data_IF_982019804616
#
_entry.id   IF_982019804616
#
_cell.length_a   1.000
_cell.length_b   1.000
_cell.length_c   1.000
_cell.angle_alpha   90.00
_cell.angle_beta   90.00
_cell.angle_gamma   90.00
#
_symmetry.space_group_name_H-M   'P 1'
#
loop_
_entity.id
_entity.type
_entity.pdbx_description
1 polymer ?
#
# COMPACT_ATOMS: atom_id res chain seq x y z
N UNK A 1 41.57 -53.42 68.26
CA UNK A 1 41.24 -51.63 68.76
C UNK A 1 40.10 -51.32 67.62
N UNK A 2 40.02 -50.64 68.02
CA UNK A 2 39.26 -49.34 67.32
C UNK A 2 38.24 -49.55 65.86
N UNK A 3 37.24 -49.51 65.79
CA UNK A 3 35.74 -48.50 65.50
C UNK A 3 36.04 -47.55 64.23
N UNK A 4 35.48 -47.95 63.30
CA UNK A 4 34.23 -46.66 62.78
C UNK A 4 32.99 -46.40 62.08
N UNK A 5 31.85 -46.22 61.78
CA UNK A 5 31.38 -45.75 60.99
C UNK A 5 31.28 -44.48 59.86
N UNK A 6 31.11 -44.69 58.84
CA UNK A 6 30.43 -43.71 58.33
C UNK A 6 30.03 -43.90 57.12
N UNK A 7 28.86 -44.35 55.77
CA UNK A 7 27.95 -43.58 55.67
C UNK A 7 27.47 -43.26 53.84
N UNK A 8 27.00 -43.37 53.54
CA UNK A 8 26.57 -43.78 52.02
C UNK A 8 26.36 -42.27 52.00
N UNK A 9 26.72 -41.72 50.74
CA UNK A 9 26.29 -41.10 49.54
C UNK A 9 26.20 -40.79 48.18
N UNK A 10 25.69 -41.51 47.62
CA UNK A 10 25.83 -41.76 45.85
C UNK A 10 25.51 -40.35 45.10
N UNK A 11 26.33 -39.22 43.98
CA UNK A 11 26.32 -38.44 43.45
C UNK A 11 25.07 -38.48 42.59
N UNK A 12 23.60 -38.02 42.97
CA UNK A 12 22.90 -37.45 41.73
C UNK A 12 23.30 -36.11 41.37
N UNK A 13 23.89 -35.73 40.63
CA UNK A 13 24.33 -34.75 39.93
C UNK A 13 24.36 -34.34 38.11
N UNK A 14 23.36 -33.60 38.41
CA UNK A 14 23.18 -32.59 36.92
C UNK A 14 21.80 -32.87 36.09
N UNK A 15 20.57 -33.27 36.67
CA UNK A 15 19.53 -33.43 35.71
C UNK A 15 18.12 -33.22 36.29
N UNK A 16 18.04 -32.64 37.60
CA UNK A 16 16.97 -31.51 38.28
C UNK A 16 17.21 -30.52 38.89
N UNK A 17 18.35 -29.38 37.97
CA UNK A 17 18.59 -27.99 38.00
C UNK A 17 18.31 -27.59 37.38
N UNK A 18 17.53 -28.13 36.22
CA UNK A 18 17.28 -27.46 34.82
C UNK A 18 15.43 -27.23 34.41
N UNK A 19 14.66 -27.49 35.29
CA UNK A 19 13.12 -27.37 35.85
C UNK A 19 12.47 -26.21 36.50
N UNK A 20 13.20 -25.59 36.99
CA UNK A 20 12.84 -24.71 37.69
C UNK A 20 12.72 -23.08 37.73
N UNK A 21 13.64 -22.91 36.41
CA UNK A 21 13.38 -21.66 35.95
C UNK A 21 12.29 -21.01 34.67
N UNK A 22 11.25 -22.18 34.54
CA UNK A 22 10.99 -21.94 33.36
C UNK A 22 9.13 -21.40 33.31
N UNK A 23 8.94 -21.92 34.72
CA UNK A 23 7.62 -21.61 34.82
C UNK A 23 7.56 -20.24 35.16
N UNK A 24 8.01 -19.49 35.90
CA UNK A 24 7.87 -17.78 36.62
C UNK A 24 8.08 -16.59 35.29
N UNK A 25 8.38 -16.57 33.95
CA UNK A 25 8.53 -16.00 33.40
C UNK A 25 7.00 -15.59 32.48
N UNK A 26 5.91 -16.47 32.55
CA UNK A 26 4.72 -15.87 31.94
C UNK A 26 3.80 -15.53 32.69
N UNK A 27 4.19 -13.97 32.94
CA UNK A 27 2.95 -13.12 33.40
C UNK A 27 2.77 -11.82 33.11
N UNK A 28 2.42 -10.71 32.25
CA UNK A 28 2.02 -9.26 31.98
C UNK A 28 2.99 -8.75 31.37
N UNK A 29 2.42 -8.95 29.78
CA UNK A 29 2.94 -7.48 29.25
C UNK A 29 1.28 -7.26 28.43
N UNK A 30 1.49 -6.79 28.74
CA UNK A 30 -0.16 -5.76 28.28
C UNK A 30 0.42 -4.77 26.91
N UNK A 31 -0.39 -5.43 25.66
CA UNK A 31 -0.03 -4.80 24.58
C UNK A 31 -0.97 -3.35 25.03
N UNK A 32 -0.21 -2.41 24.70
CA UNK A 32 -1.09 -1.36 23.55
C UNK A 32 0.49 -0.42 23.20
N UNK A 33 0.10 0.01 21.93
CA UNK A 33 0.71 0.97 20.84
C UNK A 33 1.88 0.48 19.44
N UNK A 34 1.54 -0.72 19.35
CA UNK A 34 2.99 -1.67 18.33
C UNK A 34 1.83 -1.44 16.81
N UNK A 35 0.75 -1.25 17.11
CA UNK A 35 0.18 -1.05 15.41
C UNK A 35 0.23 -0.42 14.72
N UNK A 36 0.32 1.05 15.06
CA UNK A 36 0.60 2.59 14.40
C UNK A 36 1.65 2.50 13.90
N UNK A 37 2.56 1.79 14.03
CA UNK A 37 4.02 1.59 13.34
C UNK A 37 4.44 0.32 12.43
N UNK A 38 3.82 0.30 11.34
CA UNK A 38 4.30 -1.06 11.11
C UNK A 38 3.62 -1.11 9.27
N UNK A 39 2.59 0.27 8.91
CA UNK A 39 2.84 0.98 7.61
C UNK A 39 3.12 2.73 7.82
N UNK A 40 3.99 2.86 8.89
CA UNK A 40 4.54 4.26 8.95
C UNK A 40 6.43 3.84 9.48
N UNK A 41 7.01 3.44 8.74
CA UNK A 41 8.50 4.07 8.62
C UNK A 41 9.45 3.18 7.63
N UNK A 42 9.65 4.14 6.84
CA UNK A 42 10.71 4.45 6.14
C UNK A 42 10.73 5.92 6.04
N UNK A 43 10.69 6.90 6.67
CA UNK A 43 12.34 7.74 6.98
C UNK A 43 12.32 8.62 7.73
N UNK A 44 13.45 8.79 8.80
CA UNK A 44 13.50 10.24 9.21
C UNK A 44 14.69 11.01 8.68
N UNK A 45 14.47 12.48 8.59
CA UNK A 45 14.27 13.35 9.73
C UNK A 45 14.15 14.93 8.54
N UNK A 46 14.08 15.89 9.46
CA UNK A 46 14.31 17.16 9.36
C UNK A 46 13.18 17.87 9.58
N UNK A 47 13.86 19.47 10.69
CA UNK A 47 12.92 20.03 11.62
C UNK A 47 11.94 20.79 11.13
N UNK A 48 11.05 21.49 11.97
CA UNK A 48 9.68 22.35 11.82
C UNK A 48 10.32 23.72 11.73
N UNK A 49 10.15 24.36 10.26
CA UNK A 49 10.18 25.96 10.63
C UNK A 49 8.90 26.97 11.56
N UNK A 50 9.62 27.36 12.64
CA UNK A 50 8.22 28.19 13.46
C UNK A 50 7.81 29.37 12.87
N UNK A 51 6.57 29.55 13.03
CA UNK A 51 5.67 30.34 12.91
C UNK A 51 5.12 31.77 13.76
N UNK A 52 6.20 32.30 13.83
CA UNK A 52 5.92 33.61 15.34
C UNK A 52 4.32 33.95 15.22
N UNK A 53 3.67 34.07 16.01
CA UNK A 53 2.41 34.46 16.56
C UNK A 53 3.23 36.15 16.75
N UNK A 54 2.37 37.36 16.14
CA UNK A 54 2.63 38.77 16.85
C UNK A 54 0.86 39.09 16.93
N UNK A 55 0.27 38.88 18.54
CA UNK A 55 -1.08 39.91 18.76
C UNK A 55 -0.37 40.69 18.68
N UNK A 56 -1.73 41.66 18.44
CA UNK A 56 -2.37 42.88 19.04
C UNK A 56 -3.62 43.37 18.42
N UNK A 57 -4.74 43.25 19.54
CA UNK A 57 -6.07 43.73 19.90
C UNK A 57 -5.38 45.15 19.79
N UNK A 58 -7.00 46.01 19.21
CA UNK A 58 -7.42 47.19 19.85
C UNK A 58 -8.55 47.70 18.76
N UNK A 59 -9.89 48.02 19.62
CA UNK A 59 -10.94 47.93 19.33
C UNK A 59 -11.11 49.60 18.41
N UNK A 60 -12.25 49.47 18.22
CA UNK A 60 -13.52 50.89 18.31
C UNK A 60 -14.39 50.88 17.24
N UNK A 61 -15.61 50.43 16.95
CA UNK A 61 -16.94 51.60 16.81
C UNK A 61 -16.67 52.35 15.76
N UNK A 62 -18.08 52.69 14.91
CA UNK A 62 -19.04 53.02 14.37
C UNK A 62 -19.13 54.07 13.37
N UNK A 63 -19.39 53.94 11.97
CA UNK A 63 -20.29 54.64 11.87
C UNK A 63 -20.64 54.54 10.04
N UNK A 64 -21.80 54.53 9.81
CA UNK A 64 -22.49 54.93 8.81
C UNK A 64 -22.42 56.07 7.46
N UNK A 65 -22.25 55.87 6.89
CA UNK A 65 -22.72 56.54 5.39
C UNK A 65 -21.51 56.34 4.18
N UNK A 66 -22.51 56.35 2.65
CA UNK A 66 -23.52 56.69 1.85
C UNK A 66 -23.50 56.20 0.19
N UNK A 67 -24.53 56.37 -0.42
CA UNK A 67 -24.56 55.59 -1.78
C UNK A 67 -23.52 56.43 -2.39
N UNK A 68 -23.14 55.40 -4.07
CA UNK A 68 -22.98 55.96 -5.29
C UNK A 68 -22.39 54.78 -6.02
N UNK A 69 -23.85 54.90 -7.10
CA UNK A 69 -23.60 54.02 -8.21
C UNK A 69 -22.51 53.92 -9.04
N UNK A 70 -22.24 52.99 -9.58
CA UNK A 70 -21.70 52.72 -11.32
C UNK A 70 -21.99 51.49 -11.94
N UNK A 71 -22.74 50.71 -12.36
CA UNK A 71 -23.03 49.66 -13.11
C UNK A 71 -22.40 49.49 -14.54
N UNK A 72 -21.93 48.74 -15.04
CA UNK A 72 -22.21 48.24 -16.50
C UNK A 72 -20.46 48.20 -17.39
N UNK A 73 -19.83 47.45 -17.14
CA UNK A 73 -18.90 46.76 -18.20
C UNK A 73 -18.47 45.38 -17.77
N UNK A 74 -19.39 44.39 -17.08
CA UNK A 74 -18.83 43.28 -16.91
C UNK A 74 -19.77 42.25 -18.41
N UNK A 75 -18.88 42.38 -19.62
CA UNK A 75 -19.10 41.39 -20.77
C UNK A 75 -18.07 40.47 -20.14
N UNK A 76 -19.17 39.47 -20.35
CA UNK A 76 -18.64 37.86 -20.06
C UNK A 76 -17.76 37.01 -20.89
N UNK A 77 -16.21 37.31 -20.19
CA UNK A 77 -15.27 36.66 -20.81
C UNK A 77 -15.81 34.98 -19.67
N UNK A 78 -16.79 34.32 -20.25
CA UNK A 78 -16.73 33.00 -19.60
C UNK A 78 -16.20 32.31 -20.55
N UNK A 79 -14.72 32.44 -19.81
CA UNK A 79 -13.80 31.00 -20.49
C UNK A 79 -14.30 29.78 -20.08
N UNK A 80 -14.50 29.43 -21.42
CA UNK A 80 -15.23 28.09 -21.57
C UNK A 80 -13.78 27.22 -21.02
N UNK A 81 -13.81 26.57 -19.92
CA UNK A 81 -13.22 25.76 -19.65
C UNK A 81 -13.30 24.84 -20.53
N UNK A 82 -12.70 24.43 -21.72
CA UNK A 82 -12.76 23.59 -22.61
C UNK A 82 -12.45 22.17 -21.83
N UNK A 83 -13.13 21.43 -21.58
CA UNK A 83 -13.08 19.77 -21.12
C UNK A 83 -12.31 19.26 -21.90
N UNK A 84 -10.40 19.06 -21.59
CA UNK A 84 -9.75 18.82 -22.57
C UNK A 84 -10.52 17.48 -22.13
N UNK A 85 -9.96 16.66 -23.63
CA UNK A 85 -10.25 15.40 -23.28
C UNK A 85 -9.74 14.44 -22.63
N UNK A 86 -10.20 13.61 -21.86
CA UNK A 86 -9.17 12.71 -20.44
C UNK A 86 -8.43 12.23 -21.55
N UNK A 87 -7.20 12.19 -20.92
CA UNK A 87 -5.93 11.61 -21.35
C UNK A 87 -5.32 11.09 -20.77
N UNK A 88 -4.73 9.64 -20.99
CA UNK A 88 -4.00 9.01 -20.31
C UNK A 88 -2.67 9.10 -20.00
N UNK A 89 -2.33 9.94 -21.05
CA UNK A 89 -0.75 10.71 -20.88
C UNK A 89 -0.88 11.69 -20.05
N UNK A 90 -0.12 11.62 -18.84
CA UNK A 90 0.30 12.09 -17.48
C UNK A 90 1.25 14.22 -17.78
N UNK A 91 2.11 13.35 -18.79
CA UNK A 91 3.37 14.57 -19.29
C UNK A 91 4.40 14.23 -19.15
N UNK A 92 5.44 15.11 -19.80
CA UNK A 92 6.79 14.50 -19.57
C UNK A 92 7.29 15.30 -18.36
N UNK A 93 8.29 14.56 -17.62
CA UNK A 93 8.96 15.07 -16.63
C UNK A 93 10.32 15.07 -16.81
N UNK A 94 11.21 15.67 -16.35
CA UNK A 94 12.39 15.83 -15.72
C UNK A 94 12.64 14.79 -14.41
N UNK A 95 13.24 13.99 -15.06
CA UNK A 95 14.11 13.28 -13.67
C UNK A 95 14.31 14.21 -12.55
N UNK A 96 14.41 13.75 -10.97
CA UNK A 96 15.21 14.41 -10.20
C UNK A 96 16.68 14.87 -9.89
N UNK A 97 17.26 15.82 -9.98
CA UNK A 97 18.32 15.85 -10.31
C UNK A 97 18.86 15.01 -8.73
N UNK A 98 18.84 14.70 -7.85
CA UNK A 98 18.48 14.10 -7.05
C UNK A 98 18.05 12.94 -6.12
N UNK A 99 18.58 11.67 -6.28
CA UNK A 99 17.89 10.02 -5.62
C UNK A 99 16.58 10.38 -6.56
N UNK A 100 16.70 10.30 -7.90
CA UNK A 100 15.58 10.35 -9.00
C UNK A 100 15.28 8.63 -8.73
N UNK A 101 16.13 7.48 -8.98
CA UNK A 101 16.01 6.25 -8.45
C UNK A 101 15.80 5.71 -7.44
N UNK A 102 15.13 5.63 -6.59
CA UNK A 102 14.97 5.08 -5.11
C UNK A 102 15.09 3.39 -4.78
N UNK A 103 14.86 2.80 -5.93
CA UNK A 103 14.81 1.42 -5.57
C UNK A 103 13.95 0.96 -7.22
N UNK A 104 13.79 -0.13 -7.40
CA UNK A 104 13.54 -0.84 -8.89
C UNK A 104 12.32 -0.45 -9.56
N UNK A 105 10.66 -0.15 -8.37
CA UNK A 105 9.64 0.31 -8.86
C UNK A 105 9.20 1.98 -8.18
N UNK A 106 10.12 2.16 -7.61
CA UNK A 106 9.62 4.30 -7.10
C UNK A 106 10.90 4.99 -7.82
N UNK A 107 10.48 5.81 -8.48
CA UNK A 107 11.03 6.80 -9.11
C UNK A 107 10.86 8.52 -8.97
N UNK A 108 11.50 9.47 -8.86
CA UNK A 108 11.21 10.79 -8.63
C UNK A 108 11.23 11.45 -10.19
N UNK A 109 10.53 12.45 -10.13
CA UNK A 109 10.40 13.21 -11.18
C UNK A 109 10.13 14.95 -10.79
N UNK A 110 10.83 15.74 -11.54
CA UNK A 110 10.42 17.54 -11.11
C UNK A 110 9.08 17.77 -11.48
N UNK A 111 8.44 18.26 -10.69
CA UNK A 111 6.84 19.12 -10.58
C UNK A 111 6.02 18.09 -9.98
N UNK A 112 6.47 16.93 -9.49
CA UNK A 112 5.50 16.23 -8.56
C UNK A 112 5.33 16.20 -7.36
N UNK A 113 4.97 16.39 -6.35
CA UNK A 113 4.88 16.08 -4.91
C UNK A 113 5.51 15.18 -4.28
N UNK A 114 5.14 13.81 -4.91
CA UNK A 114 4.97 12.70 -4.37
C UNK A 114 6.40 11.56 -5.37
N UNK A 115 6.65 11.22 -4.75
CA UNK A 115 7.43 9.88 -5.46
C UNK A 115 6.16 8.77 -6.37
N UNK A 116 6.82 8.56 -7.60
CA UNK A 116 5.62 7.80 -8.41
C UNK A 116 5.76 6.13 -7.56
N UNK A 117 4.43 5.81 -7.89
CA UNK A 117 4.46 3.91 -7.70
C UNK A 117 4.28 3.42 -9.01
N UNK A 118 5.41 3.14 -9.81
CA UNK A 118 4.99 2.14 -10.64
C UNK A 118 4.17 0.79 -10.71
N UNK A 119 2.78 0.84 -11.67
CA UNK A 119 2.41 0.14 -12.30
C UNK A 119 2.74 -1.19 -12.14
N UNK A 120 2.16 -2.73 -11.69
CA UNK A 120 2.68 -3.58 -12.11
C UNK A 120 3.92 -4.37 -11.09
N UNK A 121 4.33 -3.54 -10.80
CA UNK A 121 6.06 -4.04 -10.49
C UNK A 121 5.64 -4.25 -9.10
N UNK A 122 6.86 -4.99 -8.46
CA UNK A 122 6.86 -5.21 -6.66
C UNK A 122 8.34 -5.67 -6.89
N UNK A 123 9.57 -4.56 -7.11
CA UNK A 123 10.80 -4.87 -6.94
C UNK A 123 10.90 -5.41 -5.50
N UNK A 124 12.24 -5.77 -5.25
CA UNK A 124 12.13 -6.28 -3.76
C UNK A 124 12.97 -5.01 -3.27
N UNK A 125 12.97 -4.58 -1.85
CA UNK A 125 13.45 -3.64 -1.25
C UNK A 125 15.23 -3.62 -1.62
N UNK A 126 15.86 -2.70 -1.14
CA UNK A 126 17.30 -2.13 -1.37
C UNK A 126 17.36 -2.10 0.11
N UNK A 127 18.53 -2.79 0.64
CA UNK A 127 19.43 -2.21 1.77
C UNK A 127 19.49 -0.98 2.40
N UNK A 128 18.65 -0.25 3.41
CA UNK A 128 18.59 0.89 4.22
C UNK A 128 19.34 1.03 5.16
N UNK A 129 19.44 0.49 5.74
CA UNK A 129 20.68 0.16 7.05
C UNK A 129 22.00 -1.06 7.15
N UNK A 130 22.83 -0.73 7.49
CA UNK A 130 24.75 -1.14 7.56
C UNK A 130 24.09 -2.52 8.17
N UNK A 131 23.43 -3.42 9.19
CA UNK A 131 23.14 -4.05 9.99
C UNK A 131 22.67 -5.12 8.96
N UNK A 132 21.24 -4.83 8.25
CA UNK A 132 20.69 -6.19 7.66
C UNK A 132 21.62 -6.05 5.96
N UNK A 133 22.71 -5.12 5.48
CA UNK A 133 23.79 -5.55 4.37
C UNK A 133 24.49 -6.28 5.31
N UNK A 134 25.11 -5.75 6.40
CA UNK A 134 26.52 -6.74 6.84
C UNK A 134 25.87 -8.49 7.28
N UNK A 135 24.67 -8.53 8.12
CA UNK A 135 24.00 -9.93 8.45
C UNK A 135 24.01 -10.76 6.59
N UNK A 136 23.17 -9.73 5.95
CA UNK A 136 23.15 -10.56 4.74
C UNK A 136 24.08 -10.90 3.50
N UNK A 137 25.48 -9.86 3.60
CA UNK A 137 26.80 -10.81 3.22
C UNK A 137 27.63 -11.52 3.82
N UNK A 138 27.00 -11.66 5.37
CA UNK A 138 28.01 -12.63 6.05
C UNK A 138 27.62 -14.34 5.44
N UNK A 139 25.82 -14.22 5.77
CA UNK A 139 25.20 -14.96 5.46
C UNK A 139 23.36 -14.92 5.10
N UNK A 140 23.36 -15.33 3.55
CA UNK A 140 22.02 -14.50 3.47
C UNK A 140 20.77 -15.17 3.56
N UNK A 141 21.17 -16.39 3.96
CA UNK A 141 20.35 -17.83 3.87
C UNK A 141 19.82 -17.46 5.45
N UNK A 142 21.25 -17.34 6.17
CA UNK A 142 20.43 -17.39 7.93
C UNK A 142 19.74 -15.97 7.54
N UNK A 143 20.37 -14.99 7.39
CA UNK A 143 19.68 -13.46 7.19
C UNK A 143 18.02 -13.44 7.05
N UNK A 144 18.23 -14.14 5.53
CA UNK A 144 16.64 -14.41 5.21
C UNK A 144 15.77 -15.09 6.44
N UNK A 145 16.26 -16.05 6.54
CA UNK A 145 15.03 -17.00 7.77
C UNK A 145 15.05 -16.21 8.99
N UNK A 146 15.80 -15.46 9.58
CA UNK A 146 15.74 -14.39 10.89
C UNK A 146 14.79 -13.42 10.23
N UNK A 147 14.53 -13.18 8.97
CA UNK A 147 13.35 -11.96 8.57
C UNK A 147 12.56 -12.95 7.81
N UNK A 148 12.35 -13.67 7.87
CA UNK A 148 11.16 -14.11 7.44
C UNK A 148 10.28 -14.88 8.91
N UNK A 149 11.13 -15.56 9.60
CA UNK A 149 10.50 -16.11 11.24
C UNK A 149 10.28 -14.91 12.12
N UNK A 150 10.33 -13.41 11.46
CA UNK A 150 9.29 -12.34 12.39
C UNK A 150 7.81 -12.23 11.79
N UNK A 151 7.52 -13.27 10.91
CA UNK A 151 5.90 -13.34 10.84
C UNK A 151 5.70 -14.35 10.33
N UNK A 152 4.02 -14.71 10.63
CA UNK A 152 3.74 -15.79 9.71
C UNK A 152 3.02 -15.18 8.18
N UNK A 153 3.09 -14.23 7.99
CA UNK A 153 2.82 -13.54 6.91
C UNK A 153 4.08 -13.25 6.02
N UNK A 154 4.16 -13.09 4.53
CA UNK A 154 4.77 -12.62 3.95
C UNK A 154 5.37 -11.33 4.01
N UNK A 155 6.91 -11.11 4.79
CA UNK A 155 7.50 -10.30 4.63
C UNK A 155 8.56 -9.64 4.04
N UNK A 156 8.75 -8.13 3.82
CA UNK A 156 9.68 -7.31 2.76
C UNK A 156 10.72 -7.11 3.53
N UNK A 157 11.64 -7.73 3.15
CA UNK A 157 13.39 -7.29 3.40
C UNK A 157 13.88 -6.99 2.06
N UNK A 158 14.91 -6.77 2.85
CA UNK A 158 16.30 -5.88 1.94
C UNK A 158 16.87 -7.12 1.05
N UNK A 159 16.74 -7.44 0.07
CA UNK A 159 17.78 -8.06 -0.60
C UNK A 159 18.94 -7.73 -1.91
N UNK A 160 19.75 -8.53 -2.17
CA UNK A 160 20.64 -8.22 -3.39
C UNK A 160 19.86 -8.30 -4.72
N UNK A 161 19.13 -8.98 -4.92
CA UNK A 161 18.33 -8.72 -6.17
C UNK A 161 17.05 -7.22 -6.37
N UNK A 162 16.82 -7.06 -4.94
CA UNK A 162 16.85 -5.21 -4.57
C UNK A 162 17.61 -4.19 -5.17
N UNK A 163 18.68 -5.36 -4.34
CA UNK A 163 20.09 -4.04 -5.26
C UNK A 163 20.38 -4.10 -6.85
N UNK A 164 19.91 -5.17 -7.61
CA UNK A 164 19.94 -5.28 -8.62
C UNK A 164 18.81 -4.46 -9.55
N UNK A 165 17.34 -4.38 -9.09
CA UNK A 165 16.29 -3.63 -9.77
C UNK A 165 16.94 -2.59 -9.53
N UNK A 166 17.22 -1.63 -8.80
CA UNK A 166 17.75 -0.51 -8.10
C UNK A 166 19.33 -0.59 -9.34
N UNK A 167 20.31 -0.94 -9.81
CA UNK A 167 21.30 -0.74 -10.41
C UNK A 167 20.46 -0.65 -11.65
N UNK A 168 20.04 -1.94 -12.30
CA UNK A 168 19.19 -2.14 -13.68
C UNK A 168 18.39 -0.54 -13.62
N UNK A 169 17.36 0.25 -12.92
CA UNK A 169 17.01 1.04 -12.65
C UNK A 169 17.95 2.14 -13.06
N UNK A 170 19.04 2.95 -12.99
CA UNK A 170 20.00 4.28 -12.64
C UNK A 170 20.51 3.83 -14.17
N UNK A 171 20.79 2.32 -14.58
CA UNK A 171 21.36 2.12 -15.77
C UNK A 171 20.21 2.41 -16.99
N UNK A 172 19.45 1.97 -16.84
CA UNK A 172 18.12 2.57 -17.76
C UNK A 172 17.73 3.81 -18.13
N UNK A 173 18.05 4.69 -16.84
CA UNK A 173 18.03 5.83 -17.24
C UNK A 173 18.93 6.94 -17.33
N UNK A 174 20.25 5.95 -17.71
CA UNK A 174 21.80 7.18 -17.65
C UNK A 174 21.52 7.78 -18.92
N UNK A 175 21.87 9.19 -18.77
CA UNK A 175 22.12 9.93 -19.99
C UNK A 175 20.62 10.62 -20.21
N UNK A 176 19.29 9.81 -19.49
CA UNK A 176 17.88 10.58 -19.99
C UNK A 176 17.94 11.65 -19.46
N UNK A 177 16.98 12.69 -19.52
CA UNK A 177 16.68 14.12 -18.58
C UNK A 177 15.24 14.45 -18.33
N UNK A 178 14.33 13.42 -19.39
CA UNK A 178 13.15 13.69 -19.52
C UNK A 178 12.51 12.13 -19.68
N UNK A 179 11.60 11.45 -18.62
CA UNK A 179 10.82 10.61 -18.97
C UNK A 179 9.28 11.30 -19.61
N UNK A 180 8.49 10.35 -19.72
CA UNK A 180 7.05 10.43 -20.11
C UNK A 180 6.03 9.45 -19.61
N UNK A 181 5.04 10.25 -18.63
CA UNK A 181 4.24 9.40 -17.48
C UNK A 181 3.11 9.17 -18.37
N UNK A 182 2.23 7.95 -18.38
CA UNK A 182 0.99 7.42 -18.76
C UNK A 182 0.05 6.83 -17.46
N UNK A 183 -1.00 7.20 -17.76
CA UNK A 183 -1.46 6.23 -16.36
C UNK A 183 -1.95 4.65 -17.47
N UNK A 184 -2.30 4.45 -16.42
CA UNK A 184 -2.94 2.42 -16.94
C UNK A 184 -4.75 2.66 -17.81
N UNK A 185 -5.39 3.95 -16.33
CA UNK A 185 -6.97 4.22 -16.90
C UNK A 185 -7.15 5.64 -16.35
N UNK A 186 -8.70 5.87 -16.60
CA UNK A 186 -8.64 7.17 -16.70
C UNK A 186 -9.31 7.92 -15.23
N UNK A 187 -9.91 6.25 -14.70
CA UNK A 187 -10.27 6.58 -13.52
C UNK A 187 -10.06 6.09 -11.90
N UNK A 188 -8.49 5.85 -11.91
CA UNK A 188 -7.42 5.54 -10.69
C UNK A 188 -6.12 6.29 -11.43
N UNK A 189 -6.03 7.37 -11.31
CA UNK A 189 -4.83 8.02 -11.18
C UNK A 189 -3.70 7.96 -9.95
N UNK A 190 -4.21 7.96 -8.90
CA UNK A 190 -2.81 7.76 -7.44
C UNK A 190 -3.79 6.65 -6.92
N UNK A 191 -3.25 6.33 -5.57
CA UNK A 191 -2.78 5.31 -5.12
C UNK A 191 -3.51 5.58 -3.77
N UNK A 192 -3.61 4.84 -2.78
CA UNK A 192 -3.89 5.48 -0.66
C UNK A 192 -3.30 6.50 -0.65
N UNK A 193 -2.20 6.70 -0.94
CA UNK A 193 -1.14 7.58 -0.19
C UNK A 193 -1.41 8.71 -1.04
N UNK A 194 -1.71 8.74 -2.26
CA UNK A 194 -1.43 9.99 -3.14
C UNK A 194 -0.48 10.12 -3.86
N UNK A 195 0.22 8.68 -4.42
CA UNK A 195 1.17 8.81 -5.20
C UNK A 195 0.59 8.72 -6.45
N UNK A 196 0.97 8.86 -7.51
CA UNK A 196 0.82 9.05 -9.12
C UNK A 196 1.04 7.09 -9.24
N UNK A 197 0.09 6.88 -9.84
CA UNK A 197 0.12 5.47 -10.78
C UNK A 197 0.22 5.62 -11.64
N UNK A 198 1.92 5.03 -12.24
CA UNK A 198 2.05 5.25 -13.86
C UNK A 198 2.94 4.33 -14.23
N UNK A 199 3.50 4.05 -15.86
CA UNK A 199 4.05 3.57 -16.35
C UNK A 199 4.97 4.82 -17.31
N UNK A 200 6.18 4.31 -16.93
CA UNK A 200 7.71 5.27 -17.50
C UNK A 200 7.79 4.66 -19.05
N UNK A 201 8.01 5.61 -19.95
CA UNK A 201 8.28 5.49 -20.85
C UNK A 201 9.67 6.10 -21.20
N UNK A 202 10.55 5.62 -21.55
CA UNK A 202 12.19 6.39 -22.15
C UNK A 202 12.51 6.02 -22.85
N UNK A 203 13.42 6.45 -24.06
CA UNK A 203 14.56 5.77 -24.91
C UNK A 203 16.26 5.66 -23.72
N UNK A 204 16.39 4.48 -23.65
CA UNK A 204 17.77 4.17 -22.75
C UNK A 204 18.69 4.08 -23.83
N UNK A 205 19.97 4.46 -23.58
CA UNK A 205 20.97 4.59 -24.14
C UNK A 205 21.16 3.18 -24.77
N UNK A 206 21.55 3.93 -26.21
CA UNK A 206 21.42 2.45 -26.96
C UNK A 206 20.14 1.53 -27.74
N UNK A 207 19.11 2.18 -27.34
CA UNK A 207 17.31 1.94 -27.69
C UNK A 207 17.51 2.44 -28.67
N UNK A 208 17.18 2.16 -29.98
CA UNK A 208 16.35 2.36 -30.92
C UNK A 208 15.20 3.10 -31.37
N UNK A 209 14.88 2.90 -29.80
CA UNK A 209 13.06 3.42 -29.73
C UNK A 209 12.84 3.46 -27.75
N UNK A 210 11.54 4.16 -27.89
CA UNK A 210 11.30 4.25 -26.69
C UNK A 210 10.40 2.96 -25.96
N UNK A 211 11.07 2.88 -25.20
CA UNK A 211 10.80 0.93 -24.00
C UNK A 211 9.97 1.91 -22.82
N UNK A 212 8.78 0.83 -22.22
CA UNK A 212 8.21 0.70 -21.23
C UNK A 212 8.53 0.30 -19.90
N UNK A 213 9.83 1.34 -19.05
CA UNK A 213 10.80 0.49 -18.07
C UNK A 213 9.92 -0.23 -17.06
N UNK A 214 8.57 -0.37 -17.22
CA UNK A 214 7.63 -0.99 -16.27
C UNK A 214 7.56 -2.78 -16.58
N UNK A 215 7.95 -2.42 -18.19
CA UNK A 215 7.70 -3.86 -18.93
C UNK A 215 9.30 -4.51 -18.81
N UNK A 216 10.41 -3.12 -18.97
CA UNK A 216 11.52 -3.88 -18.97
C UNK A 216 12.22 -4.21 -17.91
N UNK A 217 11.53 -3.62 -16.69
CA UNK A 217 12.17 -4.49 -15.16
C UNK A 217 11.59 -5.86 -15.18
N UNK A 218 10.23 -5.66 -15.26
CA UNK A 218 9.78 -7.50 -15.73
C UNK A 218 10.88 -8.78 -16.30
N UNK A 219 10.89 -8.12 -17.81
CA UNK A 219 11.40 -8.85 -18.15
C UNK A 219 12.81 -8.77 -17.76
N UNK A 220 13.17 -8.08 -17.28
CA UNK A 220 14.82 -7.94 -16.31
C UNK A 220 15.03 -9.25 -15.63
N UNK A 221 13.73 -9.93 -15.22
CA UNK A 221 13.37 -10.48 -14.25
C UNK A 221 13.90 -10.16 -12.32
N UNK A 222 13.42 -8.83 -12.72
CA UNK A 222 14.08 -7.85 -11.28
C UNK A 222 12.76 -7.34 -10.53
N UNK A 223 11.74 -7.72 -11.34
CA UNK A 223 10.20 -7.41 -10.35
C UNK A 223 8.97 -8.95 -10.88
N UNK A 224 8.51 -9.43 -10.38
CA UNK A 224 7.22 -10.05 -10.90
C UNK A 224 6.04 -9.30 -11.37
N UNK A 225 5.56 -9.68 -12.82
CA UNK A 225 4.15 -9.22 -12.65
C UNK A 225 3.43 -8.63 -11.59
N UNK A 226 2.98 -7.71 -10.64
CA UNK A 226 2.41 -7.89 -9.90
C UNK A 226 1.04 -7.13 -9.92
N UNK A 227 -0.50 -8.17 -9.82
CA UNK A 227 -1.49 -7.55 -10.12
C UNK A 227 -2.86 -7.37 -8.96
N UNK A 228 -1.32 -6.85 -8.34
CA UNK A 228 -2.01 -6.98 -6.86
C UNK A 228 -3.49 -5.71 -6.28
N UNK A 229 -3.11 -4.74 -7.59
CA UNK A 229 -4.57 -3.61 -7.70
C UNK A 229 -5.58 -3.72 -8.58
N UNK A 230 -4.92 -5.10 -9.52
CA UNK A 230 -5.69 -5.05 -10.69
C UNK A 230 -4.94 -5.24 -11.91
N UNK A 231 -5.38 -5.69 -13.12
CA UNK A 231 -4.47 -6.40 -14.21
C UNK A 231 -4.40 -4.82 -14.82
N UNK A 232 -3.24 -5.24 -15.86
CA UNK A 232 -2.85 -3.93 -16.66
C UNK A 232 -4.04 -4.07 -17.73
N UNK A 233 -4.52 -2.79 -18.23
CA UNK A 233 -5.44 -2.83 -18.97
C UNK A 233 -4.65 -2.47 -20.72
N UNK A 234 -3.65 -2.20 -20.92
CA UNK A 234 -2.44 -1.84 -21.78
C UNK A 234 -1.93 -2.27 -22.16
N UNK A 235 -1.13 -2.90 -20.91
CA UNK A 235 0.32 -4.00 -21.31
C UNK A 235 0.06 -5.25 -20.60
N UNK A 236 -0.48 -5.59 -20.43
CA UNK A 236 -1.31 -7.46 -19.88
C UNK A 236 -0.18 -8.46 -20.55
N UNK A 237 -0.67 -8.47 -22.15
CA UNK A 237 -0.04 -9.31 -22.60
C UNK A 237 1.70 -8.73 -22.87
N UNK A 238 2.06 -7.85 -23.07
CA UNK A 238 3.75 -7.73 -22.51
C UNK A 238 4.46 -7.71 -21.44
N UNK A 239 3.62 -7.92 -20.11
CA UNK A 239 4.07 -7.81 -19.37
C UNK A 239 4.03 -9.60 -18.90
N UNK A 240 2.98 -10.44 -19.09
CA UNK A 240 2.57 -11.52 -19.24
C UNK A 240 3.98 -12.53 -20.31
N UNK A 241 4.43 -11.50 -21.37
CA UNK A 241 5.21 -12.41 -22.20
C UNK A 241 6.37 -12.10 -21.60
N UNK A 242 6.73 -10.50 -20.80
CA UNK A 242 7.82 -10.46 -20.18
C UNK A 242 8.39 -11.21 -18.75
N UNK A 243 7.21 -11.58 -17.86
CA UNK A 243 7.81 -12.27 -16.91
C UNK A 243 7.88 -13.87 -17.26
N UNK A 244 7.06 -14.40 -18.76
CA UNK A 244 7.48 -15.58 -19.36
C UNK A 244 9.32 -15.46 -19.94
N UNK A 245 9.43 -14.92 -20.39
CA UNK A 245 11.06 -14.58 -21.12
C UNK A 245 12.07 -14.36 -20.05
N UNK A 246 11.63 -14.15 -18.79
CA UNK A 246 12.66 -13.47 -17.41
C UNK A 246 12.51 -15.29 -16.69
N UNK A 247 11.17 -15.78 -16.39
CA UNK A 247 10.99 -16.98 -15.95
C UNK A 247 12.21 -18.26 -17.24
N UNK A 248 12.12 -17.87 -18.46
CA UNK A 248 12.21 -19.46 -18.80
C UNK A 248 13.76 -18.95 -19.34
N UNK A 249 14.35 -18.08 -19.69
CA UNK A 249 16.35 -17.36 -18.84
C UNK A 249 16.14 -17.51 -17.45
N UNK A 250 15.30 -17.49 -16.50
CA UNK A 250 16.23 -17.59 -14.99
C UNK A 250 17.07 -16.53 -14.78
N UNK A 251 16.29 -15.36 -14.99
CA UNK A 251 16.69 -14.06 -14.96
C UNK A 251 16.52 -13.68 -12.69
N UNK A 252 17.21 -13.13 -12.64
CA UNK A 252 17.05 -12.21 -11.35
C UNK A 252 16.41 -13.26 -10.32
N UNK A 253 14.83 -12.43 -9.95
CA UNK A 253 14.05 -13.32 -8.70
C UNK A 253 13.55 -15.06 -9.51
N UNK A 254 13.83 -15.05 -10.28
CA UNK A 254 13.52 -16.57 -11.40
C UNK A 254 14.60 -17.38 -11.15
N UNK A 255 16.09 -16.81 -10.71
CA UNK A 255 17.30 -17.79 -11.07
C UNK A 255 16.86 -18.71 -10.01
N UNK A 256 18.08 -19.99 -10.07
CA UNK A 256 18.00 -20.96 -9.52
C UNK A 256 18.01 -21.11 -7.85
N UNK A 257 18.87 -20.10 -7.87
CA UNK A 257 19.17 -19.75 -6.38
C UNK A 257 18.95 -18.08 -5.93
N UNK A 258 18.05 -18.08 -6.18
CA UNK A 258 17.85 -16.10 -6.09
C UNK A 258 18.28 -15.73 -4.73
N UNK A 259 18.76 -14.90 -4.18
CA UNK A 259 19.26 -14.02 -3.42
C UNK A 259 18.14 -12.93 -3.02
N UNK A 260 17.06 -13.08 -3.42
CA UNK A 260 15.60 -12.38 -2.90
C UNK A 260 14.98 -13.37 -2.18
N UNK A 261 13.49 -13.13 -2.19
CA UNK A 261 12.13 -13.71 -2.06
C UNK A 261 11.96 -14.99 -2.49
N UNK A 262 11.44 -16.01 -1.60
CA UNK A 262 11.39 -17.35 -2.16
C UNK A 262 9.70 -17.22 -2.21
N UNK A 263 8.76 -16.86 -1.68
CA UNK A 263 7.31 -16.52 -1.87
C UNK A 263 6.45 -16.32 -3.02
N UNK A 264 7.67 -15.96 -4.05
CA UNK A 264 6.66 -15.70 -5.24
C UNK A 264 5.33 -16.57 -5.47
N UNK A 265 5.50 -17.82 -5.75
CA UNK A 265 4.43 -17.88 -6.37
C UNK A 265 2.95 -18.30 -5.36
N UNK A 266 3.13 -17.68 -3.86
CA UNK A 266 2.80 -17.53 -3.04
C UNK A 266 1.63 -15.97 -3.52
N UNK A 267 3.02 -15.31 -3.84
CA UNK A 267 2.37 -13.51 -3.84
C UNK A 267 1.37 -14.29 -5.15
N UNK A 268 2.04 -14.35 -6.23
CA UNK A 268 1.32 -14.43 -7.32
C UNK A 268 0.09 -15.09 -7.34
N UNK A 269 -0.41 -16.13 -7.13
CA UNK A 269 -1.26 -16.79 -6.90
C UNK A 269 -2.49 -15.59 -6.14
N UNK A 270 -1.92 -15.28 -4.85
CA UNK A 270 -2.98 -14.17 -4.07
C UNK A 270 -2.83 -12.97 -4.64
N UNK A 271 -2.25 -12.12 -5.79
CA UNK A 271 -2.31 -11.25 -6.30
C UNK A 271 -3.45 -11.41 -7.34
N UNK A 272 -3.36 -12.57 -8.05
CA UNK A 272 -4.10 -12.76 -9.09
C UNK A 272 -5.92 -13.07 -9.04
N UNK A 273 -5.32 -13.55 -8.22
CA UNK A 273 -7.32 -14.17 -6.99
C UNK A 273 -7.55 -12.40 -7.11
N UNK A 274 -6.78 -11.77 -6.35
CA UNK A 274 -6.72 -10.38 -5.90
C UNK A 274 -7.33 -9.31 -7.39
N UNK A 275 -6.69 -9.52 -8.28
CA UNK A 275 -7.41 -8.70 -9.45
C UNK A 275 -8.27 -9.67 -10.33
N UNK A 276 -8.79 -10.64 -9.94
CA UNK A 276 -9.85 -11.31 -10.69
C UNK A 276 -11.33 -11.11 -9.92
N UNK A 277 -10.74 -10.46 -8.32
CA UNK A 277 -12.18 -10.49 -7.77
C UNK A 277 -12.69 -8.73 -7.90
N UNK A 278 -11.53 -8.16 -8.41
CA UNK A 278 -11.94 -6.78 -8.99
C UNK A 278 -12.54 -6.75 -10.31
N UNK A 279 -12.20 -7.58 -11.40
CA UNK A 279 -12.54 -7.68 -12.60
C UNK A 279 -13.98 -8.38 -12.57
N UNK A 280 -14.02 -9.69 -11.81
CA UNK A 280 -15.78 -9.90 -11.54
C UNK A 280 -16.93 -8.93 -11.32
N UNK A 281 -16.06 -8.07 -10.07
CA UNK A 281 -16.61 -6.79 -9.93
C UNK A 281 -17.25 -5.55 -10.95
N UNK A 282 -16.17 -5.34 -11.68
CA UNK A 282 -16.29 -4.67 -12.61
C UNK A 282 -17.27 -4.81 -13.55
N UNK A 283 -16.57 -6.40 -13.74
CA UNK A 283 -18.21 -6.45 -15.09
C UNK A 283 -19.39 -7.02 -14.52
N UNK A 284 -19.31 -7.47 -13.27
CA UNK A 284 -20.93 -7.34 -12.87
C UNK A 284 -21.41 -6.14 -12.76
N UNK A 285 -21.04 -5.30 -12.23
CA UNK A 285 -21.60 -3.69 -11.97
C UNK A 285 -21.61 -2.64 -12.89
N UNK A 286 -21.27 -3.11 -14.33
CA UNK A 286 -20.96 -2.44 -15.58
C UNK A 286 -21.65 -0.90 -15.43
N UNK A 287 -23.03 -1.50 -15.32
CA UNK A 287 -23.94 -0.45 -15.64
C UNK A 287 -24.43 0.14 -13.99
N UNK A 288 -24.06 -0.31 -13.03
CA UNK A 288 -24.79 -0.57 -11.63
C UNK A 288 -24.35 0.91 -11.09
N UNK A 289 -25.15 2.04 -11.46
CA UNK A 289 -24.72 3.44 -10.73
C UNK A 289 -24.61 3.68 -9.31
N UNK A 290 -24.90 2.27 -8.55
CA UNK A 290 -25.02 2.45 -7.26
C UNK A 290 -23.72 1.50 -6.85
N UNK A 291 -22.96 0.76 -7.73
CA UNK A 291 -21.74 0.36 -7.59
C UNK A 291 -20.66 0.96 -7.39
N UNK A 292 -20.00 0.88 -5.98
CA UNK A 292 -18.70 1.64 -6.26
C UNK A 292 -17.38 1.15 -5.77
N UNK A 293 -16.18 0.90 -6.32
CA UNK A 293 -15.40 0.52 -6.18
C UNK A 293 -13.94 1.20 -5.39
N UNK A 294 -13.93 1.47 -4.04
CA UNK A 294 -12.93 2.05 -3.47
C UNK A 294 -11.74 2.18 -4.17
N UNK A 295 -11.55 3.51 -3.79
CA UNK A 295 -9.25 3.56 -4.57
C UNK A 295 -9.94 4.10 -5.83
N UNK A 296 -10.54 4.42 -6.39
CA UNK A 296 -11.50 4.89 -7.63
C UNK A 296 -11.25 6.30 -7.86
N UNK A 297 -10.99 6.75 -8.43
CA UNK A 297 -10.78 8.48 -8.17
C UNK A 297 -11.68 9.16 -8.17
N UNK A 298 -13.17 8.62 -8.70
CA UNK A 298 -14.55 9.58 -8.52
C UNK A 298 -15.44 8.41 -7.25
N UNK A 299 -14.58 8.10 -6.42
CA UNK A 299 -15.24 7.36 -5.27
C UNK A 299 -15.92 8.64 -4.20
N UNK A 300 -15.03 9.32 -4.18
CA UNK A 300 -15.58 10.73 -2.96
C UNK A 300 -16.85 11.30 -3.64
N UNK A 301 -16.50 11.88 -4.44
CA UNK A 301 -17.99 12.22 -4.89
C UNK A 301 -19.28 10.65 -5.37
N UNK A 302 -19.41 9.83 -5.36
CA UNK A 302 -20.23 8.69 -5.65
C UNK A 302 -20.63 8.45 -3.72
N UNK A 303 -19.28 8.86 -2.84
CA UNK A 303 -19.66 8.33 -1.88
C UNK A 303 -20.66 9.34 -1.11
N UNK A 304 -20.21 10.88 -1.60
CA UNK A 304 -20.86 11.92 -1.04
C UNK A 304 -22.47 11.90 -1.64
N UNK A 305 -22.13 11.43 -2.85
CA UNK A 305 -24.05 11.64 -3.36
C UNK A 305 -24.69 10.25 -2.78
N UNK A 306 -24.18 9.45 -2.31
CA UNK A 306 -25.16 8.13 -1.96
C UNK A 306 -25.18 8.24 -0.52
N UNK A 307 -24.77 9.29 0.41
CA UNK A 307 -25.27 9.21 2.04
C UNK A 307 -26.93 9.43 1.75
N UNK A 308 -27.33 8.23 2.75
CA UNK A 308 -28.89 7.65 2.96
C UNK A 308 -29.38 6.70 1.90
N UNK A 309 -28.48 6.30 1.36
CA UNK A 309 -29.10 5.37 0.33
C UNK A 309 -27.91 3.79 0.24
N UNK A 310 -28.90 2.81 -0.08
CA UNK A 310 -28.24 1.75 -0.56
C UNK A 310 -27.07 1.40 -1.47
N UNK A 311 -26.28 1.07 -1.54
CA UNK A 311 -24.95 0.90 -2.63
C UNK A 311 -24.69 -0.75 -2.60
N UNK A 312 -23.63 -0.81 -3.01
CA UNK A 312 -22.55 -2.31 -3.35
C UNK A 312 -21.49 -1.40 -3.54
N UNK A 313 -20.89 -2.16 -2.13
CA UNK A 313 -19.40 -1.43 -2.16
C UNK A 313 -17.89 -2.76 -2.54
N UNK A 314 -16.89 -2.42 -3.46
CA UNK A 314 -15.98 -2.98 -3.37
C UNK A 314 -14.64 -2.52 -2.73
N UNK A 315 -14.06 -3.45 -1.65
CA UNK A 315 -13.38 -2.62 -1.15
C UNK A 315 -12.30 -3.69 -0.21
N UNK A 316 -10.95 -3.52 -0.28
CA UNK A 316 -9.85 -3.85 0.53
C UNK A 316 -9.76 -4.10 1.90
N UNK A 317 -10.55 -5.01 2.58
CA UNK A 317 -9.93 -5.30 4.24
C UNK A 317 -8.32 -4.93 4.89
N UNK A 318 -8.60 -3.28 5.26
CA UNK A 318 -7.30 -3.14 6.23
C UNK A 318 -7.43 -4.35 7.62
N UNK A 319 -8.66 -3.45 8.61
CA UNK A 319 -8.43 -3.78 9.60
C UNK A 319 -9.65 -4.85 9.90
N UNK A 320 -9.88 -6.11 10.51
CA UNK A 320 -10.79 -6.88 11.14
C UNK A 320 -10.53 -7.12 12.00
N UNK A 321 -10.42 -6.22 13.17
CA UNK A 321 -10.21 -6.05 14.52
C UNK A 321 -11.31 -6.33 15.56
N UNK A 322 -12.60 -6.73 15.49
CA UNK A 322 -13.67 -7.01 15.97
C UNK A 322 -14.23 -5.57 16.58
N UNK A 323 -14.33 -5.73 17.93
CA UNK A 323 -14.74 -4.85 18.84
C UNK A 323 -13.54 -3.69 19.31
N UNK A 324 -13.55 -2.39 18.45
CA UNK A 324 -12.94 -1.40 19.02
C UNK A 324 -12.74 -1.17 20.67
N UNK A 325 -11.79 -0.75 21.01
CA UNK A 325 -12.00 -0.60 23.02
C UNK A 325 -13.20 0.14 23.30
N UNK A 326 -13.38 1.16 22.72
CA UNK A 326 -14.10 2.37 22.53
C UNK A 326 -15.34 2.35 21.46
N UNK A 327 -15.82 1.50 20.94
CA UNK A 327 -17.20 1.00 20.16
C UNK A 327 -17.67 -0.26 21.02
N UNK A 328 -19.36 -0.47 20.65
CA UNK A 328 -20.38 -0.60 21.10
C UNK A 328 -20.48 -2.17 19.94
N UNK A 329 -19.86 -1.89 18.85
CA UNK A 329 -20.08 -2.56 17.57
C UNK A 329 -19.01 -3.60 17.10
N UNK A 330 -18.98 -4.16 16.37
CA UNK A 330 -18.04 -4.89 15.23
C UNK A 330 -17.81 -3.84 14.18
N UNK A 331 -17.00 -3.50 13.62
CA UNK A 331 -16.60 -2.78 12.47
C UNK A 331 -15.38 -3.65 12.02
N UNK A 332 -15.52 -3.67 10.02
CA UNK A 332 -14.39 -3.78 9.66
C UNK A 332 -14.10 -2.48 8.85
N UNK A 333 -12.90 -1.84 8.68
CA UNK A 333 -12.36 -0.75 8.01
C UNK A 333 -11.54 -1.59 6.72
N UNK A 334 -12.58 -0.94 5.69
CA UNK A 334 -12.31 -0.85 4.22
C UNK A 334 -11.36 0.14 3.25
N UNK A 335 -10.16 -0.33 2.83
CA UNK A 335 -8.81 1.44 2.50
C UNK A 335 -9.77 1.56 1.20
N UNK A 336 -9.32 2.76 1.50
CA UNK A 336 -10.14 3.97 -0.25
C UNK A 336 -8.81 5.05 -0.40
N UNK A 337 -8.94 5.99 1.06
CA UNK A 337 -7.60 6.78 0.48
C UNK A 337 -7.14 7.28 2.08
N UNK A 338 -5.84 7.19 2.18
CA UNK A 338 -5.21 7.85 3.26
C UNK A 338 -6.17 8.75 4.41
N UNK A 339 -6.58 8.24 5.76
CA UNK A 339 -7.39 8.72 6.59
C UNK A 339 -9.27 8.90 5.94
N UNK A 340 -9.17 8.24 4.50
CA UNK A 340 -10.84 8.16 4.34
C UNK A 340 -11.46 6.93 3.70
N UNK A 341 -10.55 6.39 4.66
CA UNK A 341 -11.05 4.98 4.75
C UNK A 341 -13.01 4.78 5.05
N UNK A 342 -13.81 3.42 4.41
CA UNK A 342 -14.93 3.34 4.92
C UNK A 342 -15.25 2.58 5.71
N UNK A 343 -15.96 2.80 6.78
CA UNK A 343 -16.06 1.27 8.14
C UNK A 343 -17.37 0.82 7.74
N UNK A 344 -16.94 -0.31 7.52
CA UNK A 344 -18.23 -1.44 8.09
C UNK A 344 -18.89 -1.98 9.13
N UNK A 345 -20.30 -1.17 9.73
CA UNK A 345 -20.87 -1.71 10.63
C UNK A 345 -21.74 -3.04 10.87
N UNK A 346 -21.49 -3.73 11.72
CA UNK A 346 -22.57 -5.11 11.80
C UNK A 346 -23.59 -4.58 12.76
N UNK A 347 -24.73 -4.78 12.76
CA UNK A 347 -25.53 -4.73 13.62
C UNK A 347 -25.24 -5.43 15.13
N UNK A 348 -24.54 -7.21 14.91
CA UNK A 348 -23.97 -7.47 16.48
C UNK A 348 -23.13 -8.09 16.43
N UNK A 349 -22.55 -8.70 17.36
CA UNK A 349 -21.68 -10.04 17.20
C UNK A 349 -21.45 -11.08 16.31
N UNK A 350 -23.08 -11.37 16.61
CA UNK A 350 -23.30 -12.61 15.37
C UNK A 350 -23.35 -12.38 14.24
N UNK A 351 -23.61 -11.34 13.79
CA UNK A 351 -23.51 -10.97 12.63
C UNK A 351 -21.61 -11.28 12.36
N UNK A 352 -21.44 -10.62 12.63
CA UNK A 352 -19.82 -10.28 11.92
C UNK A 352 -19.49 -11.52 12.33
N UNK A 353 -19.55 -12.63 13.23
CA UNK A 353 -18.92 -13.67 13.47
C UNK A 353 -18.87 -14.49 12.09
N UNK A 354 -20.39 -14.58 11.79
CA UNK A 354 -20.98 -15.40 10.64
C UNK A 354 -20.51 -14.83 9.49
N UNK A 355 -19.66 -13.58 9.37
CA UNK A 355 -19.76 -12.92 8.08
C UNK A 355 -18.16 -13.13 7.84
N UNK A 356 -17.48 -13.47 9.22
CA UNK A 356 -15.92 -13.96 8.86
C UNK A 356 -14.60 -13.33 8.11
N UNK A 357 -14.83 -12.02 8.96
CA UNK A 357 -14.48 -10.98 7.84
C UNK A 357 -12.68 -11.28 8.51
N UNK A 358 -11.94 -11.90 9.25
CA UNK A 358 -10.58 -12.04 9.75
C UNK A 358 -10.15 -12.64 8.12
N UNK A 359 -10.83 -13.47 7.84
CA UNK A 359 -10.74 -14.22 6.65
C UNK A 359 -10.45 -14.08 5.20
N UNK A 360 -10.89 -12.62 5.67
CA UNK A 360 -11.00 -11.49 4.10
C UNK A 360 -10.07 -10.39 4.24
N UNK A 361 -9.08 -10.83 4.99
CA UNK A 361 -7.73 -9.57 5.41
C UNK A 361 -6.96 -9.99 4.47
N UNK A 362 -6.66 -8.56 3.16
CA UNK A 362 -5.91 -9.06 2.36
C UNK A 362 -6.66 -9.61 0.83
N UNK A 363 -7.54 -9.10 1.28
CA UNK A 363 -8.75 -9.61 -0.25
C UNK A 363 -9.54 -8.40 -0.41
N UNK A 364 -10.45 -8.25 -1.47
CA UNK A 364 -11.39 -7.76 -1.50
C UNK A 364 -12.93 -8.02 -1.27
N UNK A 365 -13.92 -7.45 -0.47
CA UNK A 365 -14.98 -7.80 -0.15
C UNK A 365 -15.78 -7.09 -0.81
N UNK A 366 -17.09 -7.58 -1.24
CA UNK A 366 -18.01 -6.55 -1.44
C UNK A 366 -19.19 -6.71 -0.42
N UNK A 367 -19.57 -5.89 0.11
CA UNK A 367 -19.98 -5.28 1.26
C UNK A 367 -21.69 -4.45 0.33
N UNK A 368 -22.94 -5.33 0.74
CA UNK A 368 -24.08 -3.92 0.18
C UNK A 368 -24.75 -3.58 1.61
N UNK A 369 -25.14 -2.08 1.38
CA UNK A 369 -25.84 -1.81 2.43
C UNK A 369 -25.84 -0.43 2.35
N UNK A 370 -26.28 0.50 3.51
CA UNK A 370 -27.09 1.87 3.61
C UNK A 370 -25.84 2.64 3.95
N UNK A 371 -25.38 3.46 3.27
CA UNK A 371 -24.30 4.40 3.06
C UNK A 371 -24.66 5.43 4.32
N UNK A 372 -23.65 5.85 5.20
CA UNK A 372 -23.85 6.93 6.81
C UNK A 372 -22.22 8.17 6.09
N UNK A 373 -22.59 9.16 6.58
CA UNK A 373 -21.43 10.09 7.02
C UNK A 373 -22.02 10.71 8.04
N UNK A 374 -20.63 10.89 8.78
CA UNK A 374 -20.48 11.49 9.81
C UNK A 374 -19.36 12.36 9.69
N UNK A 375 -19.40 13.61 10.69
CA UNK A 375 -18.15 14.47 10.22
C UNK A 375 -16.94 14.05 11.12
N UNK A 376 -17.07 13.13 12.63
CA UNK A 376 -16.02 13.19 13.09
C UNK A 376 -15.11 11.22 12.69
N UNK A 377 -16.27 10.25 12.28
CA UNK A 377 -15.92 9.28 12.36
C UNK A 377 -15.97 9.22 10.32
N UNK A 378 -16.32 9.91 9.60
CA UNK A 378 -16.21 9.32 8.49
C UNK A 378 -17.47 8.92 7.27
N UNK A 379 -17.34 8.14 6.34
CA UNK A 379 -17.80 7.08 5.61
C UNK A 379 -17.87 5.95 6.56
N UNK A 380 -19.25 5.25 6.84
CA UNK A 380 -19.62 3.97 7.40
C UNK A 380 -20.59 3.39 6.39
N UNK A 381 -20.95 2.12 5.84
CA UNK A 381 -21.82 0.99 5.65
C UNK A 381 -22.71 0.79 7.19
N UNK A 382 -23.63 0.39 7.05
CA UNK A 382 -24.49 -0.28 7.79
C UNK A 382 -25.56 -1.54 7.27
N UNK A 383 -24.91 -2.28 7.49
CA UNK A 383 -25.22 -3.66 7.23
C UNK A 383 -26.81 -3.96 7.38
N UNK A 384 -27.29 -4.93 6.88
CA UNK A 384 -28.67 -5.21 7.11
C UNK A 384 -28.96 -6.67 7.26
N UNK A 385 -28.05 -7.86 7.02
CA UNK A 385 -27.67 -8.73 7.04
C UNK A 385 -26.37 -9.43 6.90
N UNK A 386 -25.43 -10.16 7.90
CA UNK A 386 -24.17 -10.83 7.72
C UNK A 386 -23.85 -10.98 6.10
N UNK A 387 -25.05 -11.95 5.31
CA UNK A 387 -24.77 -12.14 4.01
C UNK A 387 -24.62 -11.00 3.16
N UNK A 388 -24.72 -10.07 3.42
CA UNK A 388 -24.30 -8.70 2.47
C UNK A 388 -23.04 -8.00 2.70
N UNK A 389 -21.68 -9.07 3.38
CA UNK A 389 -20.45 -8.97 3.26
C UNK A 389 -20.24 -10.07 2.60
N UNK A 390 -19.34 -9.94 1.36
CA UNK A 390 -18.79 -11.53 0.88
C UNK A 390 -17.54 -10.87 0.73
N UNK A 391 -16.83 -11.86 0.60
CA UNK A 391 -15.69 -12.11 -0.08
C UNK A 391 -15.89 -11.92 -1.76
N UNK A 392 -15.01 -11.36 -2.55
CA UNK A 392 -15.21 -10.47 -3.78
C UNK A 392 -15.10 -12.29 -4.79
#
# INVERSE_FOLDING_TARGET
>A
MSTCRSRCEPLRSLAEAAAVTAADAAATIRAPEFWRRWQRSVWPCWPPVEWARSSQERGMTKRIFGAGLTLVLALALSIHAQDKPESLLLGEFELAEKDAVIDGDTVRVTGLKSSLRLLCLDAEETFKNASDRKAAVSDFEAYREAKEAASEMPVKYATFVGEEGRDFAVKFFEGIKKVRLEYDTLNRKVDYYGRNLCYIFATPKGAGEEKNYNVELVRAGLSPYSMKYGHSRRFRDKFEAAEKEARDAKRGIWSDKPRGYRDYDRRLKWWSERADQAERFEQKHREDKSAIMLGDDDTAEKLKAAVGKEVTLLGGVLEANGLFPDEKQPRVMLGHREKQDVAVRFADRKAYDKAKPEGCRGYFVVVKGVLQFDEKTGYSLTLSDAKDFTKA
#
